data_IF_481463282900
#
_entry.id   IF_481463282900
#
_cell.length_a   1.000
_cell.length_b   1.000
_cell.length_c   1.000
_cell.angle_alpha   90.00
_cell.angle_beta   90.00
_cell.angle_gamma   90.00
#
_symmetry.space_group_name_H-M   'P 1'
#
loop_
_entity.id
_entity.type
_entity.pdbx_description
1 polymer ?
#
# COMPACT_ATOMS: atom_id res chain seq x y z
N UNK A 1 -1.02 -7.29 17.13
CA UNK A 1 -1.05 -6.46 15.71
C UNK A 1 -0.05 -5.58 15.38
N UNK A 2 0.59 -5.35 14.13
CA UNK A 2 1.91 -4.20 13.90
C UNK A 2 1.80 -3.15 14.37
N UNK A 3 0.46 -2.55 14.54
CA UNK A 3 -0.26 -1.47 15.63
C UNK A 3 0.36 -1.44 16.77
N UNK A 4 -0.48 -2.45 17.47
CA UNK A 4 0.31 -2.94 18.99
C UNK A 4 1.54 -2.82 19.01
N UNK A 5 2.07 -3.59 18.30
CA UNK A 5 4.04 -3.52 18.44
C UNK A 5 4.70 -2.13 18.39
N UNK A 6 4.25 -1.07 18.03
CA UNK A 6 4.54 0.40 17.78
C UNK A 6 3.63 1.51 18.76
N UNK A 7 2.48 1.32 19.04
CA UNK A 7 1.68 2.00 19.30
C UNK A 7 2.40 3.03 20.66
N UNK A 8 2.86 2.39 21.13
CA UNK A 8 3.90 3.26 22.83
C UNK A 8 5.05 3.80 22.31
N UNK A 9 5.41 3.71 20.98
CA UNK A 9 6.86 4.46 20.68
C UNK A 9 6.55 6.23 20.44
N UNK A 10 7.62 7.12 20.82
CA UNK A 10 7.33 7.87 20.95
C UNK A 10 6.77 8.74 19.35
N UNK A 11 7.56 8.49 18.11
CA UNK A 11 7.34 8.23 16.76
C UNK A 11 6.55 7.06 16.25
N UNK A 12 6.05 6.42 16.10
CA UNK A 12 5.35 5.43 15.49
C UNK A 12 5.08 5.43 13.98
N UNK A 13 5.52 4.58 13.18
CA UNK A 13 5.11 4.87 11.59
C UNK A 13 4.66 3.44 11.27
N UNK A 14 3.63 3.24 10.69
CA UNK A 14 3.03 2.06 9.86
C UNK A 14 3.69 2.50 8.09
N UNK A 15 4.87 0.96 7.92
CA UNK A 15 4.47 0.98 6.73
C UNK A 15 3.88 -0.18 6.46
N UNK A 16 3.27 -0.16 4.83
CA UNK A 16 2.65 -1.25 4.61
C UNK A 16 2.95 -1.35 2.75
N UNK A 17 2.96 -2.18 2.21
CA UNK A 17 2.92 -2.28 0.65
C UNK A 17 2.70 -3.42 0.41
N UNK A 18 2.07 -2.92 -1.06
CA UNK A 18 1.41 -4.18 -1.86
C UNK A 18 2.18 -4.17 -3.37
N UNK A 19 2.27 -5.24 -4.18
CA UNK A 19 2.74 -5.61 -5.47
C UNK A 19 2.14 -4.96 -6.67
N UNK A 20 2.63 -4.06 -7.52
CA UNK A 20 2.28 -3.57 -8.49
C UNK A 20 2.77 -3.78 -9.86
N UNK A 21 3.09 -4.88 -10.09
CA UNK A 21 3.89 -5.38 -11.40
C UNK A 21 2.61 -6.34 -11.64
N UNK A 22 2.34 -6.39 -13.15
CA UNK A 22 1.93 -7.30 -13.83
C UNK A 22 2.01 -9.15 -13.34
N UNK A 23 2.91 -9.47 -13.88
CA UNK A 23 3.22 -10.85 -12.97
C UNK A 23 2.64 -10.82 -11.54
N UNK A 24 3.44 -10.22 -10.60
CA UNK A 24 2.82 -10.33 -9.07
C UNK A 24 1.23 -10.16 -8.98
N UNK A 25 0.43 -8.96 -9.85
CA UNK A 25 -0.86 -9.31 -9.64
C UNK A 25 -1.58 -10.30 -10.28
N UNK A 26 -1.66 -10.66 -11.28
CA UNK A 26 -1.71 -11.97 -11.91
C UNK A 26 -1.43 -13.37 -10.99
N UNK A 27 -0.46 -13.48 -10.64
CA UNK A 27 0.25 -14.92 -10.48
C UNK A 27 0.35 -15.29 -9.17
N UNK A 28 1.01 -13.89 -8.12
CA UNK A 28 1.27 -14.09 -6.92
C UNK A 28 -0.10 -13.71 -6.27
N UNK A 29 -0.79 -12.40 -6.48
CA UNK A 29 -2.09 -11.99 -6.10
C UNK A 29 -3.35 -11.93 -6.16
N UNK A 30 -3.11 -12.33 -7.72
CA UNK A 30 -4.06 -13.70 -8.47
C UNK A 30 -5.61 -12.38 -8.34
N UNK A 31 -5.19 -10.97 -8.53
CA UNK A 31 -6.17 -9.58 -8.60
C UNK A 31 -5.54 -8.77 -9.95
N UNK A 32 -6.83 -8.24 -10.17
CA UNK A 32 -7.37 -7.65 -11.45
C UNK A 32 -6.48 -5.77 -10.85
N UNK A 33 -5.87 -4.94 -11.55
CA UNK A 33 -5.12 -3.97 -11.51
C UNK A 33 -6.19 -3.26 -10.33
N UNK A 34 -7.24 -3.38 -10.88
CA UNK A 34 -8.46 -2.46 -9.70
C UNK A 34 -8.73 -2.95 -8.46
N UNK A 35 -8.84 -4.15 -8.23
CA UNK A 35 -8.70 -5.00 -7.13
C UNK A 35 -7.67 -4.69 -6.26
N UNK A 36 -6.03 -4.57 -7.06
CA UNK A 36 -4.98 -3.79 -6.35
C UNK A 36 -5.05 -2.50 -5.68
N UNK A 37 -5.13 -1.80 -6.78
CA UNK A 37 -5.88 -0.43 -6.43
C UNK A 37 -7.25 -0.44 -4.80
N UNK A 38 -8.02 -0.44 -5.07
CA UNK A 38 -8.59 -0.77 -4.39
C UNK A 38 -8.12 -0.93 -2.72
N UNK A 39 -7.64 -2.22 -2.84
CA UNK A 39 -6.73 -2.97 -1.58
C UNK A 39 -5.68 -1.93 -1.37
N UNK A 40 -5.53 -1.11 -1.95
CA UNK A 40 -4.07 -0.51 -1.88
C UNK A 40 -4.43 0.95 -0.36
N UNK A 41 -5.34 1.49 -1.50
CA UNK A 41 -6.29 2.49 -0.36
C UNK A 41 -6.84 1.72 0.75
N UNK A 42 -7.80 0.92 0.87
CA UNK A 42 -7.86 0.16 2.24
C UNK A 42 -7.17 -0.20 3.26
N UNK A 43 -6.41 0.08 2.34
CA UNK A 43 -4.74 -0.63 3.30
C UNK A 43 -4.15 -0.17 4.15
N UNK A 44 -3.55 1.75 3.36
CA UNK A 44 -3.64 2.77 3.50
C UNK A 44 -5.00 3.86 4.96
N UNK A 45 -6.19 3.67 3.80
CA UNK A 45 -6.81 4.27 5.28
C UNK A 45 -7.50 3.80 6.43
N UNK A 46 -6.86 2.15 6.69
CA UNK A 46 -6.80 1.35 7.79
C UNK A 46 -5.81 1.99 8.60
N UNK A 47 -4.53 2.07 7.97
CA UNK A 47 -3.40 2.53 8.83
C UNK A 47 -3.46 3.75 9.20
N UNK A 48 -3.69 4.75 8.44
CA UNK A 48 -4.04 6.09 9.33
C UNK A 48 -4.98 6.34 10.39
N UNK A 49 -6.14 5.54 10.33
CA UNK A 49 -7.11 5.05 11.63
C UNK A 49 -6.26 5.13 12.98
N UNK A 50 -5.15 4.17 12.43
CA UNK A 50 -4.03 3.58 13.92
C UNK A 50 -3.36 4.55 13.95
N UNK A 51 -2.19 4.91 12.97
CA UNK A 51 -1.04 6.50 13.04
C UNK A 51 -1.32 7.55 12.07
N UNK A 52 -1.22 8.52 12.85
CA UNK A 52 -1.11 9.64 11.62
C UNK A 52 0.15 9.48 10.54
N UNK A 53 1.23 8.79 11.03
CA UNK A 53 2.38 8.71 9.88
C UNK A 53 2.45 6.95 9.49
N UNK A 54 2.32 7.13 7.87
CA UNK A 54 2.07 5.97 7.09
C UNK A 54 3.14 6.07 5.92
N UNK A 55 3.63 5.35 5.75
CA UNK A 55 4.43 4.83 4.46
C UNK A 55 3.79 4.11 3.88
N UNK A 56 3.86 3.83 2.25
CA UNK A 56 3.50 2.90 0.88
C UNK A 56 4.99 2.68 0.53
N UNK A 57 4.88 1.39 0.34
CA UNK A 57 5.62 1.59 -0.55
C UNK A 57 5.04 0.36 -1.76
N UNK A 58 5.67 0.41 -3.46
CA UNK A 58 4.80 -0.28 -4.62
C UNK A 58 5.99 -1.38 -4.70
N UNK A 59 5.72 -2.40 -3.90
CA UNK A 59 6.65 -3.76 -4.16
C UNK A 59 6.95 -3.74 -5.54
N UNK A 60 7.71 -4.49 -6.23
CA UNK A 60 8.18 -4.41 -7.80
C UNK A 60 8.24 -3.11 -8.37
N UNK A 61 8.19 -2.10 -8.24
CA UNK A 61 8.06 -0.58 -8.78
C UNK A 61 9.09 -0.88 -10.27
N UNK A 62 10.15 -1.01 -9.96
CA UNK A 62 11.12 -1.43 -11.75
C UNK A 62 10.57 -2.20 -12.45
N UNK A 63 9.72 -2.64 -12.37
CA UNK A 63 8.71 -3.82 -13.09
C UNK A 63 7.20 -3.90 -13.19
N UNK A 64 6.74 -2.90 -12.95
CA UNK A 64 5.36 -1.85 -12.97
C UNK A 64 5.24 -1.22 -13.79
N UNK A 65 4.21 -0.46 -14.30
CA UNK A 65 3.33 0.52 -15.36
C UNK A 65 3.60 1.57 -14.62
N UNK A 66 4.40 2.31 -15.03
CA UNK A 66 4.25 3.49 -14.38
C UNK A 66 2.78 4.67 -14.59
N UNK A 67 2.21 4.25 -15.50
CA UNK A 67 0.53 5.05 -15.39
C UNK A 67 -0.31 4.73 -14.37
N UNK A 68 -0.20 2.87 -13.81
CA UNK A 68 -0.38 2.11 -13.10
C UNK A 68 0.05 2.67 -11.40
N UNK A 69 1.25 2.58 -11.49
CA UNK A 69 1.60 3.16 -10.44
C UNK A 69 1.50 4.52 -10.01
N UNK A 70 1.05 5.35 -11.01
CA UNK A 70 0.93 7.07 -10.55
C UNK A 70 -0.64 6.97 -10.11
N UNK A 71 -1.71 6.00 -10.60
CA UNK A 71 -2.77 5.91 -10.12
C UNK A 71 -3.16 5.45 -8.50
N UNK A 72 -1.75 4.60 -8.32
CA UNK A 72 -1.64 3.90 -7.00
C UNK A 72 -1.27 4.94 -6.45
N UNK A 73 -0.35 5.59 -6.32
CA UNK A 73 0.47 6.69 -5.50
C UNK A 73 -0.78 7.85 -4.99
N UNK A 74 -1.45 8.44 -6.22
CA UNK A 74 -2.65 9.47 -5.94
C UNK A 74 -3.06 8.42 -5.44
N UNK A 75 -4.09 7.71 -5.64
CA UNK A 75 -4.92 7.13 -4.62
C UNK A 75 -4.45 6.97 -3.44
N UNK A 76 -3.68 6.17 -3.32
CA UNK A 76 -3.08 6.20 -1.51
C UNK A 76 -2.74 7.13 -0.89
N UNK A 77 -2.21 8.55 -1.80
CA UNK A 77 -2.14 9.84 -1.02
C UNK A 77 -3.61 10.52 -0.46
N UNK A 78 -4.78 10.58 -1.16
CA UNK A 78 -5.97 10.23 -0.63
C UNK A 78 -6.53 9.76 -0.09
N UNK A 79 -6.22 8.70 0.30
CA UNK A 79 -6.87 7.97 1.53
C UNK A 79 -6.93 7.90 3.01
#
# INVERSE_FOLDING_TARGET
>A
TAWDAVRDAENPRIHTFLATSPLHMEYKLKKTPDQVYEQAIKMVAYARNLCGDVEFSLEDASRSEPDFMYKVIEGVINA
#
